data_IF_103694425127
#
_entry.id   IF_103694425127
#
_cell.length_a   1.000
_cell.length_b   1.000
_cell.length_c   1.000
_cell.angle_alpha   90.00
_cell.angle_beta   90.00
_cell.angle_gamma   90.00
#
_symmetry.space_group_name_H-M   'P 1'
#
loop_
_entity.id
_entity.type
_entity.pdbx_description
1 polymer ?
#
# COMPACT_ATOMS: atom_id res chain seq x y z
N UNK A 1 -8.79 17.71 -6.16
CA UNK A 1 -7.70 17.20 -6.13
C UNK A 1 -7.42 16.36 -5.11
N UNK A 2 -7.40 14.73 -5.59
CA UNK A 2 -7.25 13.80 -4.71
C UNK A 2 -6.12 13.16 -4.03
N UNK A 3 -5.43 12.93 -2.89
CA UNK A 3 -4.67 12.42 -2.96
C UNK A 3 -4.90 11.02 -2.05
N UNK A 4 -4.22 9.98 -2.77
CA UNK A 4 -4.07 9.20 -1.79
C UNK A 4 -3.29 7.95 -1.66
N UNK A 5 -3.31 7.03 -0.58
CA UNK A 5 -1.80 6.66 0.21
C UNK A 5 -1.80 5.04 -0.30
N UNK A 6 -0.84 4.27 -0.13
CA UNK A 6 -0.55 3.12 -0.53
C UNK A 6 -0.29 2.38 0.42
N UNK A 7 -0.39 1.12 1.33
CA UNK A 7 0.02 0.61 2.16
C UNK A 7 0.54 -0.49 1.76
N UNK A 8 1.70 -0.91 1.56
CA UNK A 8 2.02 -2.18 0.84
C UNK A 8 2.60 -3.42 1.79
N UNK A 9 2.07 -4.99 2.18
CA UNK A 9 2.53 -5.42 2.99
C UNK A 9 2.87 -6.78 2.30
N UNK A 10 4.45 -6.27 2.42
CA UNK A 10 4.80 -6.93 1.51
C UNK A 10 5.39 -8.34 2.02
N UNK A 11 5.16 -9.30 0.64
CA UNK A 11 5.40 -10.88 1.48
C UNK A 11 6.55 -11.60 0.17
N UNK A 12 6.76 -12.97 0.21
CA UNK A 12 7.20 -13.28 -0.79
C UNK A 12 7.14 -13.42 -2.16
N UNK A 13 5.67 -13.85 -1.92
CA UNK A 13 4.78 -14.68 -2.99
C UNK A 13 4.05 -13.14 -3.90
N UNK A 14 3.40 -12.27 -2.98
CA UNK A 14 2.26 -11.70 -3.02
C UNK A 14 2.45 -10.13 -2.26
N UNK A 15 1.95 -9.53 -2.44
CA UNK A 15 1.86 -8.27 -1.64
C UNK A 15 0.13 -7.81 -1.45
N UNK A 16 -0.03 -7.20 -0.26
CA UNK A 16 -1.30 -6.97 0.32
C UNK A 16 -1.41 -5.34 0.39
N UNK A 17 -1.86 -4.65 -0.72
CA UNK A 17 -2.35 -3.53 -1.21
C UNK A 17 -3.48 -2.81 -0.22
N UNK A 18 -3.39 -1.52 0.06
CA UNK A 18 -4.42 -0.94 0.93
C UNK A 18 -4.40 0.33 0.26
N UNK A 19 -5.66 0.67 -0.49
CA UNK A 19 -5.36 2.15 -0.86
C UNK A 19 -6.18 2.82 0.36
N UNK A 20 -6.10 4.33 0.52
CA UNK A 20 -6.54 5.09 1.42
C UNK A 20 -6.57 5.81 1.18
N UNK A 21 -7.97 6.77 0.65
CA UNK A 21 -8.06 8.42 0.87
C UNK A 21 -7.72 9.40 1.66
N UNK A 22 -6.51 10.34 1.69
CA UNK A 22 -6.70 11.21 2.51
C UNK A 22 -6.98 12.26 2.70
N UNK A 23 -8.09 12.34 2.13
CA UNK A 23 -9.45 13.00 2.34
C UNK A 23 -10.45 12.78 3.34
N UNK A 24 -10.64 11.60 3.67
CA UNK A 24 -11.37 11.33 4.47
C UNK A 24 -11.28 9.86 5.25
N UNK A 25 -9.74 9.83 4.81
CA UNK A 25 -8.79 8.26 5.83
C UNK A 25 -9.40 7.32 5.51
N UNK A 26 -10.23 7.13 4.58
CA UNK A 26 -11.15 5.55 4.73
C UNK A 26 -10.54 4.98 3.19
N UNK A 27 -10.49 3.59 3.73
CA UNK A 27 -9.78 2.44 2.78
C UNK A 27 -10.77 2.33 1.50
N UNK A 28 -10.40 2.62 0.81
CA UNK A 28 -11.35 2.69 -0.98
C UNK A 28 -10.85 1.55 -1.54
N UNK A 29 -9.96 0.85 -1.09
CA UNK A 29 -10.19 -0.86 -1.73
C UNK A 29 -8.80 -1.36 -1.08
N UNK A 30 -8.82 -2.76 -1.32
CA UNK A 30 -7.99 -3.55 -0.44
C UNK A 30 -7.35 -4.08 -1.68
N UNK A 31 -6.36 -4.81 -2.64
CA UNK A 31 -6.18 -5.81 -3.32
C UNK A 31 -4.92 -6.72 -3.21
N UNK A 32 -4.82 -7.31 -3.65
CA UNK A 32 -3.58 -8.47 -3.51
C UNK A 32 -3.23 -8.70 -4.91
N UNK A 33 -1.38 -8.08 -5.24
CA UNK A 33 -0.82 -8.48 -5.94
C UNK A 33 0.52 -9.73 -6.15
N UNK A 34 0.19 -9.99 -7.16
CA UNK A 34 1.73 -11.08 -7.22
C UNK A 34 3.10 -9.98 -7.14
N UNK A 35 3.73 -10.93 -6.18
CA UNK A 35 5.23 -10.45 -6.37
C UNK A 35 6.27 -10.77 -7.93
N UNK A 36 5.48 -10.19 -9.04
CA UNK A 36 5.99 -10.09 -10.16
C UNK A 36 5.48 -9.20 -11.11
N UNK A 37 5.96 -8.72 -12.06
CA UNK A 37 5.22 -7.74 -13.31
C UNK A 37 4.45 -7.93 -13.75
N UNK A 38 3.52 -9.11 -13.97
CA UNK A 38 2.05 -9.06 -13.86
C UNK A 38 1.22 -8.26 -12.74
N UNK A 39 1.51 -8.53 -11.46
CA UNK A 39 1.44 -8.00 -10.45
C UNK A 39 1.68 -6.47 -9.71
N UNK A 40 2.68 -6.01 -10.64
CA UNK A 40 2.80 -4.98 -10.51
C UNK A 40 2.47 -3.92 -11.45
N UNK A 41 1.83 -4.20 -12.72
CA UNK A 41 1.16 -3.86 -13.72
C UNK A 41 -0.10 -3.83 -13.26
N UNK A 42 -0.72 -4.33 -12.49
CA UNK A 42 -2.26 -4.87 -11.92
C UNK A 42 -2.19 -3.74 -11.08
N UNK A 43 -1.47 -3.05 -10.28
CA UNK A 43 -0.93 -2.34 -9.12
C UNK A 43 -0.77 -0.82 -10.08
N UNK A 44 -0.19 -0.72 -11.08
CA UNK A 44 0.03 -0.09 -11.98
C UNK A 44 -1.16 1.01 -12.52
N UNK A 45 -2.26 -0.37 -13.30
CA UNK A 45 -3.49 0.29 -13.60
C UNK A 45 -4.40 0.68 -12.55
N UNK A 46 -4.21 0.06 -11.65
CA UNK A 46 -5.04 0.71 -10.61
C UNK A 46 -5.14 2.37 -10.34
N UNK A 47 -3.38 2.20 -9.96
CA UNK A 47 -3.33 3.59 -9.58
C UNK A 47 -3.20 4.63 -10.48
N UNK A 48 -3.56 4.37 -11.98
CA UNK A 48 -3.84 5.40 -12.84
C UNK A 48 -5.07 5.59 -13.33
N UNK A 49 -5.97 4.38 -12.56
CA UNK A 49 -7.28 4.81 -12.68
C UNK A 49 -7.74 5.65 -10.97
N UNK A 50 -7.59 5.76 -10.07
CA UNK A 50 -7.53 6.57 -8.95
C UNK A 50 -7.33 8.00 -8.76
N UNK A 51 -5.93 8.04 -9.78
CA UNK A 51 -5.73 9.48 -9.74
C UNK A 51 -4.24 9.81 -10.70
N UNK A 52 -3.69 10.97 -10.53
CA UNK A 52 -2.75 11.20 -11.39
C UNK A 52 -1.58 10.56 -10.50
N UNK A 53 -0.31 9.93 -10.51
CA UNK A 53 0.58 9.62 -10.23
C UNK A 53 0.85 10.24 -8.79
N UNK A 54 1.29 11.47 -9.16
CA UNK A 54 2.04 12.47 -8.67
C UNK A 54 0.87 12.80 -7.07
N UNK A 55 -0.33 12.43 -7.26
CA UNK A 55 -1.11 12.58 -6.27
C UNK A 55 -1.17 11.02 -5.10
N UNK A 56 -0.29 9.95 -5.27
CA UNK A 56 -0.56 8.71 -4.91
C UNK A 56 1.18 8.66 -4.50
N UNK A 57 1.15 8.28 -2.75
CA UNK A 57 1.85 8.15 -1.98
C UNK A 57 1.92 6.89 -1.82
N UNK A 58 2.83 5.98 -1.36
CA UNK A 58 3.34 4.76 -1.18
C UNK A 58 3.94 4.28 -0.45
N UNK A 59 3.76 3.34 0.47
CA UNK A 59 4.42 2.91 1.76
C UNK A 59 4.58 1.86 1.72
N UNK A 60 5.65 1.19 1.96
CA UNK A 60 6.09 0.00 3.10
C UNK A 60 7.21 -0.63 3.21
N UNK A 61 6.87 -1.58 4.28
CA UNK A 61 8.42 -1.70 5.05
C UNK A 61 9.13 -2.49 4.18
N UNK A 62 10.32 -2.58 4.24
CA UNK A 62 11.65 -3.00 3.29
C UNK A 62 11.57 -4.63 4.49
N UNK A 63 11.24 -5.54 3.82
CA UNK A 63 11.59 -6.80 4.09
C UNK A 63 12.58 -7.41 3.60
N UNK A 64 13.94 -7.34 3.64
CA UNK A 64 15.01 -7.80 3.19
C UNK A 64 14.36 -8.00 1.82
N UNK A 65 15.05 -8.94 1.03
CA UNK A 65 14.85 -8.98 -0.44
C UNK A 65 13.43 -9.18 -1.19
N UNK A 66 12.26 -9.33 -0.50
CA UNK A 66 11.26 -9.44 -0.85
C UNK A 66 10.41 -7.86 -1.52
N UNK A 67 10.93 -7.00 -1.17
CA UNK A 67 10.48 -5.66 -1.61
C UNK A 67 11.77 -5.23 -2.96
N UNK A 68 12.38 -5.71 -3.23
CA UNK A 68 13.48 -5.19 -4.18
C UNK A 68 13.08 -5.34 -5.61
N UNK A 69 12.02 -5.96 -6.18
CA UNK A 69 11.70 -6.14 -7.36
C UNK A 69 10.22 -5.32 -7.43
N UNK A 70 9.68 -4.78 -6.33
CA UNK A 70 8.58 -3.83 -6.19
C UNK A 70 9.46 -2.59 -6.04
N UNK A 71 10.36 -2.24 -5.59
CA UNK A 71 11.02 -0.66 -5.70
C UNK A 71 11.68 -0.64 -7.01
N UNK A 72 12.48 -1.50 -8.16
CA UNK A 72 13.14 -1.26 -9.33
C UNK A 72 11.45 -1.31 -9.97
N UNK A 73 10.37 -1.35 -9.84
CA UNK A 73 9.49 -1.15 -10.23
C UNK A 73 8.40 0.17 -10.40
N UNK A 74 8.84 0.41 -9.17
CA UNK A 74 7.98 1.75 -8.56
C UNK A 74 9.32 2.69 -9.38
N UNK A 75 10.12 2.86 -9.25
CA UNK A 75 11.43 3.51 -9.39
C UNK A 75 11.03 3.90 -11.39
N UNK A 76 11.24 2.81 -11.56
CA UNK A 76 10.51 2.73 -13.27
C UNK A 76 9.64 3.65 -13.71
N UNK A 77 8.24 3.57 -12.51
CA UNK A 77 7.12 4.22 -13.45
C UNK A 77 7.08 5.25 -12.76
N UNK A 78 8.00 5.86 -12.26
CA UNK A 78 8.25 7.38 -11.49
C UNK A 78 7.64 7.79 -10.43
N UNK A 79 6.87 6.40 -9.62
CA UNK A 79 5.93 6.26 -8.11
C UNK A 79 6.94 7.22 -7.29
N UNK A 80 6.15 8.07 -6.50
CA UNK A 80 6.75 8.28 -5.06
C UNK A 80 6.70 7.11 -4.13
N UNK A 81 7.50 6.70 -3.36
CA UNK A 81 7.36 5.82 -2.41
C UNK A 81 8.38 5.68 -0.91
N UNK A 82 8.31 5.38 0.15
CA UNK A 82 9.29 5.12 0.88
C UNK A 82 9.03 3.91 1.55
N UNK A 83 9.97 4.00 2.84
CA UNK A 83 10.27 3.02 3.68
C UNK A 83 9.79 3.15 4.67
N UNK A 84 8.69 2.77 5.21
CA UNK A 84 7.90 3.30 6.71
C UNK A 84 8.45 1.86 7.64
N UNK A 85 8.12 2.64 8.91
CA UNK A 85 8.28 1.81 9.98
C UNK A 85 7.13 0.67 10.33
N UNK A 86 7.59 -0.95 10.16
CA UNK A 86 6.45 -1.81 10.23
C UNK A 86 5.05 -1.23 11.09
N UNK A 87 5.76 -0.46 12.69
CA UNK A 87 4.46 -0.28 13.58
C UNK A 87 3.58 0.71 12.71
N UNK A 88 3.99 1.69 11.73
CA UNK A 88 2.99 2.62 11.58
C UNK A 88 2.18 2.02 10.55
N UNK A 89 2.64 0.73 9.76
CA UNK A 89 1.51 0.56 8.93
C UNK A 89 0.81 -0.77 9.55
N UNK A 90 1.10 -1.27 10.37
CA UNK A 90 0.35 -2.23 11.55
C UNK A 90 -0.97 -1.12 12.37
N UNK A 91 -0.41 0.17 12.62
CA UNK A 91 -1.45 1.13 13.05
C UNK A 91 -2.85 1.21 11.98
N UNK A 92 -1.86 1.79 10.92
CA UNK A 92 -2.51 2.39 9.76
C UNK A 92 -3.33 1.19 9.67
N UNK A 93 -3.40 0.14 9.28
CA UNK A 93 -4.47 -0.93 9.38
C UNK A 93 -5.13 -1.04 10.48
N UNK A 94 -4.94 -1.18 11.36
CA UNK A 94 -5.97 -0.85 12.54
C UNK A 94 -6.96 -0.12 12.80
N UNK A 95 -6.27 1.32 12.59
CA UNK A 95 -7.48 2.48 12.57
C UNK A 95 -8.34 1.90 11.59
N UNK A 96 -7.84 1.24 10.27
CA UNK A 96 -9.19 1.22 9.42
C UNK A 96 -10.01 -0.10 9.03
N UNK A 97 -9.64 -0.95 10.63
CA UNK A 97 -10.62 -2.29 11.01
C UNK A 97 -10.68 -2.21 12.08
N UNK A 98 -10.20 -1.09 12.74
CA UNK A 98 -10.90 -1.04 13.91
C UNK A 98 -11.84 -1.24 14.85
N UNK A 99 -12.65 -0.41 14.33
CA UNK A 99 -13.65 -0.20 14.83
C UNK A 99 -13.65 -1.44 15.81
N UNK A 100 -14.17 -2.56 15.15
CA UNK A 100 -14.70 -3.49 15.61
C UNK A 100 -13.43 -4.33 15.90
N UNK A 101 -12.35 -4.22 15.82
CA UNK A 101 -11.30 -4.98 17.02
C UNK A 101 -11.29 -4.26 18.04
N UNK A 102 -11.21 -3.21 18.35
CA UNK A 102 -11.05 -2.17 18.98
C UNK A 102 -11.54 -3.20 20.67
N UNK A 103 -12.63 -3.64 20.50
CA UNK A 103 -12.73 -4.30 21.37
C UNK A 103 -12.09 -5.12 21.91
N UNK A 104 -11.32 -5.70 21.26
CA UNK A 104 -10.78 -7.02 21.63
C UNK A 104 -9.52 -7.03 21.50
N UNK A 105 -9.30 -5.80 21.41
CA UNK A 105 -8.20 -5.86 21.73
C UNK A 105 -7.80 -5.09 22.89
N UNK A 106 -8.02 -5.98 23.07
CA UNK A 106 -7.22 -5.47 23.89
C UNK A 106 -7.60 -5.83 24.27
N UNK A 107 -7.10 -6.04 24.41
CA UNK A 107 -6.97 -6.78 24.21
C UNK A 107 -6.41 -6.65 24.40
#
# INVERSE_FOLDING_TARGET
MSMYFIGIDISKYKHDCCIISAANQKVVSKVIIKNNKAGFNELLTIIHSLANPADIRIGFESTAHYALNLELFLENSLLTFMEVNPVLISEYKKSTTLRRTKTDSVD
#
